data_IF_433358536136
#
_entry.id   IF_433358536136
#
_cell.length_a   1.000
_cell.length_b   1.000
_cell.length_c   1.000
_cell.angle_alpha   90.00
_cell.angle_beta   90.00
_cell.angle_gamma   90.00
#
_symmetry.space_group_name_H-M   'P 1'
#
loop_
_entity.id
_entity.type
_entity.pdbx_description
1 polymer ?
#
# COMPACT_ATOMS: atom_id res chain seq x y z
N UNK A 1 42.09 -19.90 15.55
CA UNK A 1 41.57 -21.11 16.84
C UNK A 1 40.46 -21.38 17.09
N UNK A 2 40.36 -22.22 17.71
CA UNK A 2 38.73 -22.98 17.37
C UNK A 2 37.97 -22.21 18.62
N UNK A 3 36.89 -22.34 19.04
CA UNK A 3 36.40 -21.61 19.59
C UNK A 3 35.06 -22.68 20.26
N UNK A 4 34.74 -22.41 21.40
CA UNK A 4 33.61 -23.79 22.24
C UNK A 4 32.35 -22.96 22.21
N UNK A 5 30.97 -23.55 21.64
CA UNK A 5 29.75 -23.06 21.74
C UNK A 5 29.07 -23.31 23.26
N UNK A 6 29.13 -21.94 24.20
CA UNK A 6 29.39 -22.04 25.70
C UNK A 6 27.76 -21.97 25.81
N UNK A 7 27.01 -21.57 24.91
CA UNK A 7 25.19 -21.36 25.11
C UNK A 7 24.36 -20.81 23.54
N UNK A 8 23.21 -21.19 24.08
CA UNK A 8 22.60 -20.34 22.85
C UNK A 8 21.17 -19.65 22.92
N UNK A 9 20.97 -18.55 22.42
CA UNK A 9 20.53 -17.20 22.46
C UNK A 9 19.19 -17.38 21.66
N UNK A 10 18.27 -16.79 22.32
CA UNK A 10 17.19 -16.48 20.91
C UNK A 10 17.20 -15.74 20.29
N UNK A 11 16.98 -15.56 18.40
CA UNK A 11 16.93 -14.74 17.23
C UNK A 11 16.74 -13.22 17.74
N UNK A 12 17.83 -12.51 17.83
CA UNK A 12 17.85 -11.21 17.17
C UNK A 12 17.40 -10.49 16.18
N UNK A 13 17.05 -9.31 16.02
CA UNK A 13 16.76 -8.72 15.04
C UNK A 13 17.95 -7.41 14.72
N UNK A 14 19.10 -7.72 14.51
CA UNK A 14 20.27 -6.40 14.08
C UNK A 14 19.95 -6.08 13.00
N UNK A 15 19.90 -6.72 11.20
CA UNK A 15 19.89 -6.08 10.63
C UNK A 15 18.70 -4.86 9.98
N UNK A 16 17.81 -4.75 11.05
CA UNK A 16 16.21 -4.12 11.32
C UNK A 16 14.95 -5.15 11.60
N UNK A 17 13.99 -4.15 11.56
CA UNK A 17 12.87 -4.83 12.10
C UNK A 17 12.05 -5.70 11.26
N UNK A 18 12.55 -5.59 9.94
CA UNK A 18 11.56 -6.48 8.69
C UNK A 18 12.60 -7.22 8.11
N UNK A 19 14.09 -7.02 8.58
CA UNK A 19 14.68 -8.12 7.96
C UNK A 19 14.91 -9.52 8.54
N UNK A 20 15.00 -10.74 7.57
CA UNK A 20 14.71 -12.19 8.48
C UNK A 20 15.94 -11.90 9.31
N UNK A 21 15.39 -13.27 9.86
CA UNK A 21 16.74 -13.72 10.77
C UNK A 21 17.74 -14.08 10.65
N UNK A 22 19.13 -14.12 10.61
CA UNK A 22 20.29 -14.75 10.08
C UNK A 22 21.29 -15.59 11.42
N UNK A 23 21.70 -16.43 11.19
CA UNK A 23 22.42 -17.26 12.23
C UNK A 23 24.04 -16.13 12.71
N UNK A 24 23.82 -15.50 13.74
CA UNK A 24 24.49 -14.80 14.15
C UNK A 24 25.79 -15.63 15.82
N UNK A 25 26.70 -14.93 15.76
CA UNK A 25 27.96 -15.78 16.48
C UNK A 25 28.08 -14.32 17.91
N UNK A 26 28.03 -14.26 18.80
CA UNK A 26 28.18 -13.42 19.90
C UNK A 26 29.60 -14.17 20.43
N UNK A 27 30.55 -13.09 20.41
CA UNK A 27 31.55 -13.14 21.22
C UNK A 27 32.16 -12.23 22.45
N UNK A 28 32.33 -12.88 23.32
CA UNK A 28 33.14 -11.53 24.49
C UNK A 28 33.77 -10.75 24.04
N UNK A 29 33.86 -9.48 23.97
CA UNK A 29 34.60 -7.92 23.91
C UNK A 29 36.26 -8.35 23.80
N UNK A 30 36.84 -9.15 25.00
CA UNK A 30 37.52 -9.60 25.32
C UNK A 30 38.41 -10.38 24.33
N UNK A 31 37.29 -11.02 23.44
CA UNK A 31 37.91 -12.09 22.45
C UNK A 31 38.37 -11.05 21.39
N UNK A 32 37.76 -9.95 20.84
CA UNK A 32 37.41 -9.36 19.79
C UNK A 32 37.16 -7.97 20.14
N UNK A 33 38.02 -7.09 20.64
CA UNK A 33 37.89 -5.77 20.93
C UNK A 33 37.53 -4.85 19.35
N UNK A 34 36.10 -3.58 20.20
CA UNK A 34 36.19 -3.11 18.76
C UNK A 34 36.10 -1.97 19.46
N UNK A 35 36.81 -0.66 18.23
CA UNK A 35 36.62 0.38 18.24
C UNK A 35 35.57 1.39 18.62
N UNK A 36 34.67 0.87 18.48
CA UNK A 36 33.37 1.11 18.63
C UNK A 36 32.10 0.59 19.20
N UNK A 37 31.14 1.19 20.08
CA UNK A 37 30.71 0.24 21.02
C UNK A 37 29.07 0.94 21.41
N UNK A 38 28.08 0.51 21.65
CA UNK A 38 27.46 0.96 21.89
C UNK A 38 26.29 0.85 23.34
N UNK A 39 26.49 1.68 23.82
CA UNK A 39 25.75 1.49 25.39
C UNK A 39 24.19 1.45 25.68
N UNK A 40 23.30 0.53 25.66
CA UNK A 40 22.08 0.55 26.18
C UNK A 40 21.44 0.33 27.43
N UNK A 41 20.75 1.00 28.10
CA UNK A 41 20.41 1.26 29.42
C UNK A 41 19.26 1.24 29.47
N UNK A 42 18.22 0.37 30.15
CA UNK A 42 16.64 0.13 30.48
C UNK A 42 16.89 0.90 31.77
N UNK A 43 15.82 2.11 31.59
CA UNK A 43 15.90 3.00 32.94
C UNK A 43 14.20 2.78 33.29
N UNK A 44 13.97 3.32 35.02
CA UNK A 44 12.74 3.54 35.26
C UNK A 44 12.33 4.95 35.07
N UNK A 45 13.29 5.49 34.75
CA UNK A 45 13.52 7.08 35.11
C UNK A 45 13.26 7.57 33.58
N UNK A 46 12.88 8.92 33.60
CA UNK A 46 13.05 9.76 31.99
C UNK A 46 14.75 9.10 31.48
N UNK A 47 14.19 9.51 30.12
CA UNK A 47 15.83 8.61 29.25
C UNK A 47 16.74 9.86 29.25
N UNK A 48 16.12 11.28 29.46
CA UNK A 48 17.03 12.44 29.34
C UNK A 48 17.86 12.49 30.59
N UNK A 49 17.44 12.12 32.09
CA UNK A 49 18.17 11.97 33.11
C UNK A 49 19.29 11.07 33.39
N UNK A 50 18.88 9.90 32.57
CA UNK A 50 19.87 8.92 32.54
C UNK A 50 20.95 9.41 31.50
N UNK A 51 21.27 9.97 30.40
CA UNK A 51 22.23 9.99 29.60
C UNK A 51 22.82 11.12 29.83
N UNK A 52 22.72 12.17 31.07
CA UNK A 52 24.24 12.93 31.65
C UNK A 52 24.48 11.77 32.53
N UNK A 53 24.03 11.21 33.08
CA UNK A 53 24.84 10.10 33.84
C UNK A 53 25.46 9.31 33.22
N UNK A 54 25.01 8.60 31.93
CA UNK A 54 25.56 7.75 31.78
C UNK A 54 27.06 8.41 30.99
N UNK A 55 27.17 9.18 30.36
CA UNK A 55 28.45 9.85 30.09
C UNK A 55 28.85 10.70 30.30
N UNK A 56 28.62 11.03 31.87
CA UNK A 56 30.09 10.98 32.67
C UNK A 56 30.40 9.94 33.53
N UNK A 57 29.49 8.79 33.58
CA UNK A 57 30.67 7.64 33.86
C UNK A 57 31.55 7.25 32.95
N UNK A 58 30.50 7.11 31.73
CA UNK A 58 32.14 7.03 30.23
C UNK A 58 33.49 8.04 31.15
N UNK A 59 33.08 8.97 30.53
CA UNK A 59 34.08 10.46 30.87
C UNK A 59 35.16 10.32 31.91
N UNK A 60 34.28 9.61 32.78
CA UNK A 60 35.06 8.80 34.44
C UNK A 60 36.07 7.92 34.28
N UNK A 61 35.80 7.05 33.06
CA UNK A 61 36.74 6.47 32.44
C UNK A 61 37.70 6.57 32.17
N UNK A 62 37.65 7.21 31.10
CA UNK A 62 37.99 8.28 29.66
C UNK A 62 37.66 9.22 29.27
N UNK A 63 38.54 10.32 29.91
CA UNK A 63 38.13 11.89 29.29
C UNK A 63 38.24 11.89 27.89
N UNK A 64 39.00 11.12 27.29
CA UNK A 64 39.12 11.39 25.79
C UNK A 64 37.84 10.76 24.62
N UNK A 65 37.30 10.07 25.69
CA UNK A 65 36.09 9.43 24.80
C UNK A 65 35.44 9.94 24.33
N UNK A 66 34.79 9.84 23.08
CA UNK A 66 33.26 10.78 22.51
C UNK A 66 32.60 9.85 22.97
N UNK A 67 31.48 10.39 23.29
CA UNK A 67 30.11 9.51 23.50
C UNK A 67 29.08 10.59 22.69
N UNK A 68 28.78 10.13 21.17
CA UNK A 68 28.00 10.52 20.34
C UNK A 68 26.88 9.64 19.66
N UNK A 69 25.41 9.79 19.54
CA UNK A 69 24.45 9.83 19.14
C UNK A 69 23.60 8.94 20.27
N UNK A 70 23.37 9.51 21.35
CA UNK A 70 22.49 9.39 22.12
C UNK A 70 20.80 9.73 21.64
N UNK A 71 20.04 8.89 21.48
CA UNK A 71 18.50 8.67 21.28
C UNK A 71 18.31 7.69 22.22
N UNK A 72 16.64 7.76 21.90
CA UNK A 72 15.74 7.08 23.13
C UNK A 72 15.69 5.67 22.01
N UNK A 73 15.32 4.38 22.36
CA UNK A 73 15.25 3.64 21.94
C UNK A 73 13.53 3.65 20.24
N UNK A 74 12.69 4.20 21.37
CA UNK A 74 11.59 5.05 20.67
C UNK A 74 12.34 6.04 19.25
N UNK A 75 13.29 6.85 19.91
CA UNK A 75 13.58 7.67 18.62
C UNK A 75 14.67 6.99 17.36
N UNK A 76 15.05 5.84 17.73
CA UNK A 76 15.93 5.09 17.33
C UNK A 76 14.88 3.80 16.01
N UNK A 77 13.77 2.97 16.61
CA UNK A 77 13.03 2.84 15.52
C UNK A 77 12.09 4.02 14.74
N UNK A 78 12.09 4.91 15.42
CA UNK A 78 10.99 5.72 14.92
C UNK A 78 11.99 6.83 13.11
N UNK A 79 12.94 6.46 13.53
CA UNK A 79 13.88 6.62 12.62
C UNK A 79 13.54 5.81 11.75
N UNK A 80 14.20 4.32 12.22
CA UNK A 80 13.94 3.40 11.10
C UNK A 80 13.05 3.08 9.90
N UNK A 81 11.52 3.33 10.87
CA UNK A 81 10.46 3.32 10.26
C UNK A 81 10.15 4.36 9.10
N UNK A 82 10.98 5.39 9.47
CA UNK A 82 10.47 7.10 9.03
C UNK A 82 10.14 6.77 6.93
N UNK A 83 11.48 6.24 6.54
CA UNK A 83 11.60 5.92 4.90
C UNK A 83 10.46 5.00 4.67
N UNK A 84 10.45 3.59 5.36
CA UNK A 84 8.79 2.85 4.67
C UNK A 84 7.41 3.53 5.21
N UNK A 85 7.24 4.25 6.29
CA UNK A 85 6.22 5.47 6.19
C UNK A 85 6.09 5.91 5.22
N UNK A 86 6.65 6.50 5.11
CA UNK A 86 7.14 7.81 3.41
C UNK A 86 6.62 7.07 2.25
N UNK A 87 7.28 6.12 2.05
CA UNK A 87 7.11 5.37 0.54
C UNK A 87 5.73 4.59 0.97
N UNK A 88 4.97 4.04 1.91
CA UNK A 88 3.59 3.72 1.91
C UNK A 88 2.79 4.99 1.58
N UNK A 89 2.80 6.04 1.98
CA UNK A 89 1.82 7.14 1.87
C UNK A 89 2.11 8.00 0.57
N UNK A 90 2.94 7.67 -0.31
CA UNK A 90 3.45 7.95 -1.59
C UNK A 90 2.97 7.35 -2.49
N UNK A 91 3.25 5.95 -2.11
CA UNK A 91 2.53 4.59 -2.79
C UNK A 91 0.78 4.85 -2.80
N UNK A 92 0.35 4.77 -1.39
CA UNK A 92 -1.13 5.24 -1.50
C UNK A 92 -1.73 6.48 -2.03
N UNK A 93 -1.10 7.32 -2.01
CA UNK A 93 -1.10 9.23 -3.31
C UNK A 93 -1.55 8.81 -4.02
N UNK A 94 -0.12 8.16 -4.86
CA UNK A 94 -0.21 7.19 -6.55
C UNK A 94 -1.49 6.61 -6.47
N UNK A 95 -1.80 5.46 -5.71
CA UNK A 95 -3.09 4.53 -5.91
C UNK A 95 -3.98 5.37 -5.45
N UNK A 96 -4.63 6.20 -4.79
CA UNK A 96 -5.46 7.23 -4.91
C UNK A 96 -5.64 7.83 -6.47
N UNK A 97 -4.55 8.76 -6.88
CA UNK A 97 -4.94 9.52 -8.32
C UNK A 97 -5.24 8.53 -9.18
N UNK A 98 -4.04 7.62 -9.34
CA UNK A 98 -4.61 6.10 -10.39
C UNK A 98 -6.11 5.69 -10.44
N UNK A 99 -6.39 5.65 -9.52
CA UNK A 99 -7.98 5.53 -9.36
C UNK A 99 -9.29 6.04 -9.77
N UNK A 100 -9.15 7.82 -9.41
CA UNK A 100 -9.52 8.96 -9.45
C UNK A 100 -9.85 8.75 -11.40
N UNK A 101 -8.27 8.79 -11.77
CA UNK A 101 -8.07 8.80 -13.20
C UNK A 101 -9.08 7.80 -14.03
N UNK A 102 -8.83 6.75 -13.82
CA UNK A 102 -9.73 5.09 -13.77
C UNK A 102 -11.36 5.72 -13.52
N UNK A 103 -11.76 6.38 -12.68
CA UNK A 103 -13.29 6.80 -12.59
C UNK A 103 -13.71 7.50 -13.73
N UNK A 104 -12.42 8.87 -14.25
CA UNK A 104 -12.57 9.70 -15.01
C UNK A 104 -13.10 9.43 -15.97
N UNK A 105 -11.94 8.30 -16.23
CA UNK A 105 -11.69 7.24 -17.48
C UNK A 105 -12.99 6.46 -18.15
N UNK A 106 -13.26 5.66 -17.00
CA UNK A 106 -14.79 5.17 -17.04
C UNK A 106 -16.32 5.88 -17.53
N UNK A 107 -16.19 7.04 -16.23
CA UNK A 107 -17.33 8.05 -16.80
C UNK A 107 -17.34 8.69 -18.08
N UNK A 108 -16.20 9.13 -18.49
CA UNK A 108 -15.94 9.63 -20.20
C UNK A 108 -16.44 8.37 -21.11
N UNK A 109 -16.05 7.09 -21.40
CA UNK A 109 -16.16 6.27 -22.04
C UNK A 109 -17.69 6.05 -22.20
N UNK A 110 -18.39 5.93 -20.68
CA UNK A 110 -19.79 5.66 -20.93
C UNK A 110 -20.55 6.74 -21.35
N UNK A 111 -20.16 7.68 -20.81
CA UNK A 111 -20.80 9.28 -20.97
C UNK A 111 -21.18 9.06 -22.75
N UNK A 112 -19.78 9.02 -23.65
CA UNK A 112 -19.60 9.00 -25.05
C UNK A 112 -20.37 8.19 -25.75
N UNK A 113 -20.45 6.59 -24.91
CA UNK A 113 -21.31 5.80 -25.52
C UNK A 113 -22.71 5.76 -25.37
N UNK A 114 -23.06 6.04 -23.55
CA UNK A 114 -24.90 6.72 -24.09
C UNK A 114 -25.16 7.88 -25.02
N UNK A 115 -24.51 8.88 -25.42
CA UNK A 115 -24.52 9.55 -26.26
C UNK A 115 -24.18 9.12 -27.73
N UNK A 116 -23.88 8.74 -28.15
CA UNK A 116 -24.11 7.81 -29.37
C UNK A 116 -25.57 6.76 -29.66
N UNK A 117 -25.66 6.62 -28.33
CA UNK A 117 -26.98 5.42 -28.39
C UNK A 117 -28.22 6.09 -27.90
N UNK A 118 -28.33 7.59 -27.87
CA UNK A 118 -29.40 8.14 -27.53
C UNK A 118 -30.76 7.86 -28.34
N UNK A 119 -30.50 7.50 -29.83
CA UNK A 119 -31.53 7.37 -30.71
C UNK A 119 -32.00 6.11 -30.05
N UNK A 120 -31.52 4.86 -30.08
CA UNK A 120 -31.64 3.40 -29.63
C UNK A 120 -32.55 3.26 -28.41
N UNK A 121 -31.87 4.05 -27.54
CA UNK A 121 -32.82 4.78 -26.50
C UNK A 121 -33.92 4.89 -26.24
N UNK A 122 -33.78 6.50 -27.55
CA UNK A 122 -35.55 6.83 -27.49
C UNK A 122 -36.07 5.91 -27.96
N UNK A 123 -36.11 5.39 -28.77
CA UNK A 123 -37.13 4.25 -29.57
C UNK A 123 -37.70 3.41 -28.65
N UNK A 124 -36.68 2.41 -27.75
CA UNK A 124 -36.85 1.48 -26.98
C UNK A 124 -37.82 1.94 -26.14
N UNK A 125 -37.66 3.34 -25.48
CA UNK A 125 -38.70 4.08 -24.63
C UNK A 125 -39.78 4.05 -25.03
N UNK A 126 -40.01 4.56 -26.14
CA UNK A 126 -40.90 5.14 -26.95
C UNK A 126 -41.62 3.58 -27.14
N UNK A 127 -41.26 2.82 -27.50
CA UNK A 127 -41.71 0.99 -27.43
C UNK A 127 -42.54 0.44 -25.91
N UNK A 128 -41.94 0.96 -25.12
CA UNK A 128 -42.41 1.41 -23.59
C UNK A 128 -41.44 0.54 -22.59
N UNK A 129 -40.04 0.68 -22.78
CA UNK A 129 -38.79 0.08 -22.40
C UNK A 129 -38.75 1.50 -20.77
N UNK A 130 -39.21 0.44 -19.50
CA UNK A 130 -38.87 1.43 -18.57
C UNK A 130 -37.49 1.76 -18.50
N UNK A 131 -37.08 2.49 -17.30
CA UNK A 131 -35.79 3.44 -16.72
C UNK A 131 -35.15 2.45 -16.52
N UNK A 132 -35.88 1.54 -15.54
CA UNK A 132 -34.73 0.35 -15.29
C UNK A 132 -33.85 -0.64 -16.49
N UNK A 133 -34.62 -0.72 -17.56
CA UNK A 133 -34.30 -1.58 -18.69
C UNK A 133 -33.11 -0.66 -19.21
N UNK A 134 -33.73 0.61 -19.50
CA UNK A 134 -31.95 1.61 -19.74
C UNK A 134 -31.11 1.33 -18.83
N UNK A 135 -31.30 1.38 -17.65
CA UNK A 135 -30.23 1.43 -16.51
C UNK A 135 -29.28 0.12 -16.97
N UNK A 136 -30.41 -1.12 -16.70
CA UNK A 136 -29.55 -2.06 -16.67
C UNK A 136 -28.64 -2.52 -18.06
N UNK A 137 -29.05 -2.05 -19.12
CA UNK A 137 -28.30 -1.84 -20.24
C UNK A 137 -26.65 -1.48 -20.40
N UNK A 138 -27.18 0.11 -20.24
CA UNK A 138 -25.90 0.40 -19.70
C UNK A 138 -24.98 0.12 -18.71
N UNK A 139 -25.15 0.10 -17.28
CA UNK A 139 -24.65 -0.75 -16.45
C UNK A 139 -24.26 -1.63 -17.01
N UNK A 140 -25.02 -2.37 -17.55
CA UNK A 140 -24.58 -4.43 -17.74
C UNK A 140 -23.32 -3.88 -18.74
N UNK A 141 -23.46 -3.18 -19.80
CA UNK A 141 -22.21 -2.88 -21.10
C UNK A 141 -20.95 -2.40 -20.04
N UNK A 142 -21.14 -1.04 -19.06
CA UNK A 142 -20.09 -0.55 -18.15
C UNK A 142 -19.17 -1.89 -17.20
N UNK A 143 -20.08 -2.56 -16.80
CA UNK A 143 -19.74 -3.33 -15.80
C UNK A 143 -19.29 -4.75 -16.54
N UNK A 144 -19.27 -5.29 -18.10
CA UNK A 144 -18.76 -6.23 -18.67
C UNK A 144 -16.85 -5.63 -18.94
N UNK A 145 -17.19 -4.48 -19.84
CA UNK A 145 -15.90 -3.45 -19.85
C UNK A 145 -14.81 -3.71 -18.58
N UNK A 146 -15.21 -3.09 -17.34
CA UNK A 146 -14.83 -3.43 -16.06
C UNK A 146 -14.42 -4.94 -15.43
N UNK A 147 -15.50 -5.85 -15.62
CA UNK A 147 -14.81 -7.02 -15.14
C UNK A 147 -13.82 -7.26 -15.36
N UNK A 148 -13.77 -6.98 -17.24
CA UNK A 148 -12.31 -7.40 -17.86
C UNK A 148 -11.43 -6.76 -17.31
N UNK A 149 -11.43 -5.34 -17.50
CA UNK A 149 -10.29 -4.86 -16.79
C UNK A 149 -9.73 -5.69 -15.78
N UNK A 150 -10.59 -5.62 -14.65
CA UNK A 150 -10.04 -5.98 -12.99
C UNK A 150 -9.31 -7.26 -12.96
N UNK A 151 -9.97 -8.05 -14.11
CA UNK A 151 -9.44 -9.38 -14.33
C UNK A 151 -7.69 -9.48 -14.82
N UNK A 152 -7.69 -8.92 -16.10
CA UNK A 152 -6.59 -8.47 -16.44
C UNK A 152 -5.81 -7.84 -15.17
N UNK A 153 -6.02 -6.28 -14.84
CA UNK A 153 -5.38 -6.04 -13.82
C UNK A 153 -4.89 -6.85 -13.13
N UNK A 154 -5.63 -7.50 -12.31
CA UNK A 154 -5.72 -8.51 -11.31
C UNK A 154 -4.20 -9.48 -11.72
N UNK A 155 -4.58 -10.40 -12.86
CA UNK A 155 -3.50 -11.00 -13.29
C UNK A 155 -1.98 -10.62 -13.60
N UNK A 156 -2.26 -8.85 -13.41
CA UNK A 156 -0.98 -8.56 -13.99
C UNK A 156 -0.14 -7.74 -13.39
N UNK A 157 -1.26 -7.51 -11.91
CA UNK A 157 -0.88 -7.30 -10.39
C UNK A 157 0.02 -9.06 -9.55
N UNK A 158 -0.90 -10.00 -9.75
CA UNK A 158 -0.29 -11.35 -9.26
C UNK A 158 0.83 -11.85 -10.36
N UNK A 159 1.07 -11.21 -11.48
CA UNK A 159 2.35 -11.49 -12.18
C UNK A 159 3.93 -11.16 -11.80
N UNK A 160 3.14 -9.88 -11.60
CA UNK A 160 4.18 -8.21 -11.38
C UNK A 160 4.60 -8.67 -9.83
N UNK A 161 4.06 -8.76 -8.69
CA UNK A 161 4.18 -9.42 -7.58
C UNK A 161 5.14 -10.65 -7.20
N UNK A 162 4.73 -11.52 -7.85
CA UNK A 162 5.35 -12.85 -8.05
C UNK A 162 7.02 -12.46 -8.57
N UNK A 163 7.01 -11.65 -9.56
CA UNK A 163 8.20 -11.47 -10.00
C UNK A 163 9.08 -10.56 -9.13
N UNK A 164 8.31 -9.94 -8.30
CA UNK A 164 9.12 -9.46 -7.53
C UNK A 164 9.24 -9.97 -5.67
N UNK A 165 8.69 -11.03 -5.47
CA UNK A 165 8.90 -11.85 -4.32
C UNK A 165 10.14 -12.61 -4.76
N UNK A 166 10.86 -13.02 -6.38
CA UNK A 166 12.24 -13.51 -6.08
C UNK A 166 13.28 -12.70 -6.27
N UNK A 167 13.06 -11.08 -6.12
CA UNK A 167 13.82 -10.30 -5.32
C UNK A 167 13.76 -10.05 -3.74
N UNK A 168 12.65 -9.97 -4.08
CA UNK A 168 12.47 -9.17 -2.32
C UNK A 168 12.45 -10.95 -1.45
N UNK A 169 13.50 -11.30 -0.45
CA UNK A 169 13.52 -12.44 0.45
C UNK A 169 12.55 -12.29 1.53
N UNK A 170 11.49 -12.99 1.67
CA UNK A 170 10.64 -12.83 2.91
C UNK A 170 9.86 -12.46 3.31
N UNK A 171 8.96 -12.08 2.29
CA UNK A 171 7.51 -11.28 2.84
C UNK A 171 6.62 -11.66 1.68
N UNK A 172 5.67 -12.42 2.10
CA UNK A 172 4.23 -13.43 1.67
C UNK A 172 3.82 -12.34 0.85
N UNK A 173 4.04 -12.27 -0.44
CA UNK A 173 3.42 -10.96 -1.47
C UNK A 173 2.29 -10.89 -1.84
N UNK A 174 1.56 -12.56 -1.78
CA UNK A 174 0.06 -13.16 -2.21
C UNK A 174 -1.06 -13.39 -1.05
N UNK A 175 -1.63 -11.76 -0.40
CA UNK A 175 -2.63 -12.24 0.81
C UNK A 175 -3.60 -11.99 -0.06
N UNK A 176 -4.80 -13.14 -0.25
CA UNK A 176 -5.56 -13.26 -0.99
C UNK A 176 -6.90 -12.12 -0.97
N UNK A 177 -6.72 -11.77 0.80
CA UNK A 177 -7.48 -10.85 1.13
C UNK A 177 -7.52 -9.30 0.59
N UNK A 178 -6.38 -9.12 0.53
CA UNK A 178 -6.05 -7.85 -0.09
C UNK A 178 -6.59 -7.78 -1.47
N UNK A 179 -6.09 -9.03 -2.65
CA UNK A 179 -6.12 -8.29 -3.59
C UNK A 179 -8.24 -9.08 -3.85
N UNK A 180 -8.76 -9.42 -2.98
CA UNK A 180 -10.45 -9.47 -2.46
C UNK A 180 -10.99 -7.80 -2.64
N UNK A 181 -9.84 -7.55 -1.70
CA UNK A 181 -10.71 -6.06 -1.13
C UNK A 181 -10.70 -5.14 -2.45
N UNK A 182 -8.87 -5.18 -3.11
CA UNK A 182 -8.90 -4.16 -3.92
C UNK A 182 -9.60 -4.48 -5.46
N UNK A 183 -10.36 -5.56 -5.61
CA UNK A 183 -11.21 -6.25 -7.01
C UNK A 183 -12.61 -5.57 -6.20
N UNK A 184 -12.64 -5.65 -5.06
CA UNK A 184 -14.61 -4.99 -4.54
C UNK A 184 -14.50 -3.48 -4.84
N UNK A 185 -13.30 -2.87 -4.42
CA UNK A 185 -13.39 -1.54 -4.35
C UNK A 185 -13.29 -0.99 -5.79
N UNK A 186 -12.43 -1.50 -6.57
CA UNK A 186 -12.33 -0.83 -8.18
C UNK A 186 -13.37 -1.41 -9.01
N UNK A 187 -14.04 -2.71 -8.29
CA UNK A 187 -15.41 -2.82 -9.08
C UNK A 187 -16.72 -1.80 -8.33
N UNK A 188 -16.73 -1.53 -7.22
CA UNK A 188 -17.61 -0.90 -6.50
C UNK A 188 -17.19 0.99 -7.26
N UNK A 189 -16.02 1.65 -7.88
CA UNK A 189 -15.84 3.28 -8.01
C UNK A 189 -16.16 2.88 -9.75
N UNK A 190 -16.05 1.35 -10.15
CA UNK A 190 -16.21 1.60 -11.30
C UNK A 190 -18.11 1.57 -11.84
N UNK A 191 -18.56 0.71 -10.86
CA UNK A 191 -20.09 1.17 -10.70
C UNK A 191 -21.03 2.32 -10.64
N UNK A 192 -20.44 3.26 -10.04
CA UNK A 192 -20.36 4.36 -9.64
C UNK A 192 -20.47 5.06 -10.59
N UNK A 193 -19.26 5.14 -11.30
CA UNK A 193 -18.87 5.74 -12.89
C UNK A 193 -19.07 5.59 -13.66
N UNK A 194 -19.89 4.55 -13.94
CA UNK A 194 -21.36 3.80 -14.95
C UNK A 194 -22.51 4.38 -14.33
N UNK A 195 -22.67 4.79 -13.20
CA UNK A 195 -24.24 5.01 -12.58
C UNK A 195 -24.66 6.02 -13.13
N UNK A 196 -24.11 7.06 -12.88
CA UNK A 196 -24.04 8.76 -13.04
C UNK A 196 -24.25 8.59 -14.57
N UNK A 197 -23.59 8.06 -15.40
CA UNK A 197 -23.68 8.35 -16.86
C UNK A 197 -25.13 7.67 -17.11
N UNK A 198 -25.18 6.63 -16.62
CA UNK A 198 -26.72 5.99 -17.17
C UNK A 198 -27.67 6.77 -16.56
N UNK A 199 -27.83 6.84 -15.45
CA UNK A 199 -28.98 7.44 -14.69
C UNK A 199 -28.92 8.79 -15.34
N UNK A 200 -28.48 9.86 -16.11
CA UNK A 200 -28.60 11.10 -16.94
C UNK A 200 -29.50 10.17 -18.43
N UNK A 201 -28.94 9.16 -19.15
CA UNK A 201 -29.86 8.21 -19.96
C UNK A 201 -31.03 8.37 -19.68
N UNK A 202 -31.47 8.11 -18.39
CA UNK A 202 -32.96 7.32 -18.38
C UNK A 202 -33.95 9.01 -18.20
N UNK A 203 -33.08 10.37 -18.45
CA UNK A 203 -33.82 11.29 -17.93
C UNK A 203 -33.65 12.02 -19.84
N UNK A 204 -33.78 11.01 -20.58
CA UNK A 204 -33.49 11.92 -22.21
C UNK A 204 -35.31 12.13 -22.26
N UNK A 205 -35.37 12.85 -22.84
CA UNK A 205 -37.29 13.05 -23.15
C UNK A 205 -37.24 12.64 -24.55
N UNK A 206 -37.91 11.19 -24.72
CA UNK A 206 -38.12 10.89 -26.77
C UNK A 206 -38.15 11.43 -27.03
N UNK A 207 -39.15 12.81 -27.13
CA UNK A 207 -39.71 13.52 -28.09
C UNK A 207 -38.50 14.46 -28.60
N UNK A 208 -37.28 14.27 -27.66
CA UNK A 208 -36.31 15.65 -28.21
C UNK A 208 -35.46 14.81 -28.66
N UNK A 209 -35.07 13.14 -28.48
CA UNK A 209 -34.04 11.95 -29.23
C UNK A 209 -34.69 11.67 -30.57
N UNK A 210 -35.90 12.27 -30.76
CA UNK A 210 -36.54 11.82 -32.66
C UNK A 210 -36.36 12.62 -33.54
N UNK A 211 -36.31 14.04 -32.51
CA UNK A 211 -36.08 15.46 -33.04
C UNK A 211 -34.88 15.90 -33.98
N UNK A 212 -33.85 15.62 -33.30
CA UNK A 212 -32.10 15.15 -33.95
C UNK A 212 -32.25 14.70 -35.27
N UNK A 213 -32.67 15.05 -36.42
CA UNK A 213 -32.13 14.57 -37.83
C UNK A 213 -31.36 15.73 -38.32
#
# INVERSE_FOLDING_TARGET
>A
PWREIVGVVNDTKEAGLGAPTRPEIYVPFSQRPRTSMTLIAHTAAGPEQIAGAMRAAVQSVDPEQPVYRISTMEQFVSAEVAVPRATMFLMGALAVAALILAAVGIYGVMAHAVTQQTHEIGIRTALGASQRDVLRLVVGQGMTLTLIGVAIGLAGAFALTRLMTSLLFGVSATDPATFTVIALLLTGVALFACYIPARRATKVDPLVALRYE
#
